data_IF_601379834627
#
_entry.id   IF_601379834627
#
_cell.length_a   1.000
_cell.length_b   1.000
_cell.length_c   1.000
_cell.angle_alpha   90.00
_cell.angle_beta   90.00
_cell.angle_gamma   90.00
#
_symmetry.space_group_name_H-M   'P 1'
#
loop_
_entity.id
_entity.type
_entity.pdbx_description
1 polymer ?
#
# COMPACT_ATOMS: atom_id res chain seq x y z
N UNK A 1 19.57 -4.95 -2.53
CA UNK A 1 18.91 -4.22 -1.98
C UNK A 1 19.07 -2.47 -3.34
N UNK A 2 20.40 -2.41 -3.33
CA UNK A 2 20.46 -1.62 -4.36
C UNK A 2 19.95 -1.71 -5.73
N UNK A 3 20.61 -3.24 -6.25
CA UNK A 3 19.78 -3.17 -7.61
C UNK A 3 18.80 -2.83 -8.03
N UNK A 4 17.49 -3.34 -7.22
CA UNK A 4 16.16 -3.15 -7.47
C UNK A 4 15.73 -1.64 -7.54
N UNK A 5 16.74 -0.86 -6.67
CA UNK A 5 16.48 0.86 -6.60
C UNK A 5 17.71 1.50 -7.75
N UNK A 6 18.62 0.27 -8.51
CA UNK A 6 18.76 1.12 -9.59
C UNK A 6 18.01 0.83 -10.72
N UNK A 7 17.30 -0.25 -10.91
CA UNK A 7 16.61 -0.56 -12.26
C UNK A 7 15.32 0.42 -11.78
N UNK A 8 14.66 0.65 -10.86
CA UNK A 8 13.45 1.83 -10.58
C UNK A 8 14.41 2.37 -11.46
N UNK A 9 15.20 3.48 -10.28
CA UNK A 9 15.54 4.99 -11.22
C UNK A 9 15.58 4.84 -12.82
N UNK A 10 16.54 3.86 -13.48
CA UNK A 10 16.50 3.71 -14.71
C UNK A 10 15.19 3.59 -15.27
N UNK A 11 14.28 3.22 -15.13
CA UNK A 11 12.94 2.90 -15.97
C UNK A 11 12.18 4.79 -15.33
N UNK A 12 12.45 5.23 -13.84
CA UNK A 12 12.09 6.46 -14.20
C UNK A 12 12.38 7.52 -14.80
N UNK A 13 13.61 7.71 -15.08
CA UNK A 13 14.37 8.05 -16.12
C UNK A 13 13.50 7.91 -17.71
N UNK A 14 13.76 6.51 -17.87
CA UNK A 14 13.72 6.46 -19.31
C UNK A 14 12.27 6.98 -19.33
N UNK A 15 11.34 6.48 -18.62
CA UNK A 15 9.69 7.28 -18.51
C UNK A 15 9.80 9.17 -18.69
N UNK A 16 10.54 9.67 -18.17
CA UNK A 16 10.78 10.67 -18.33
C UNK A 16 11.20 11.79 -19.84
N UNK A 17 12.55 10.80 -20.38
CA UNK A 17 12.47 11.03 -21.62
C UNK A 17 11.64 10.64 -22.71
N UNK A 18 10.82 9.57 -22.77
CA UNK A 18 9.84 9.25 -23.76
C UNK A 18 8.37 10.18 -23.47
N UNK A 19 7.83 10.30 -21.88
CA UNK A 19 6.81 10.53 -21.89
C UNK A 19 6.79 11.66 -20.56
N UNK A 20 7.40 12.67 -20.68
CA UNK A 20 7.60 13.62 -19.87
C UNK A 20 6.12 14.13 -18.94
N UNK A 21 5.10 13.98 -19.92
CA UNK A 21 3.66 14.61 -19.34
C UNK A 21 2.80 13.38 -18.12
N UNK A 22 3.41 12.32 -18.28
CA UNK A 22 3.10 11.22 -17.43
C UNK A 22 3.67 11.18 -15.78
N UNK A 23 4.79 12.04 -15.53
CA UNK A 23 5.21 11.80 -14.26
C UNK A 23 4.26 12.15 -13.20
N UNK A 24 3.13 13.03 -13.81
CA UNK A 24 2.64 13.40 -12.31
C UNK A 24 1.26 12.52 -12.52
N UNK A 25 1.25 11.30 -13.09
CA UNK A 25 0.38 10.19 -12.90
C UNK A 25 0.97 9.14 -12.37
N UNK A 26 2.39 9.35 -12.43
CA UNK A 26 2.82 7.64 -11.82
C UNK A 26 3.36 8.46 -10.01
N UNK A 27 3.44 10.31 -10.10
CA UNK A 27 3.70 10.36 -8.85
C UNK A 27 2.00 10.09 -7.83
N UNK A 28 1.31 10.70 -8.62
CA UNK A 28 -0.09 10.27 -8.40
C UNK A 28 -0.63 9.18 -8.06
N UNK A 29 -0.32 8.03 -8.68
CA UNK A 29 -0.28 6.55 -8.32
C UNK A 29 0.24 6.20 -7.27
N UNK A 30 1.85 6.42 -6.97
CA UNK A 30 2.49 6.35 -5.59
C UNK A 30 1.70 6.76 -4.40
N UNK A 31 1.07 8.32 -4.44
CA UNK A 31 0.55 8.76 -3.85
C UNK A 31 -0.52 8.15 -2.83
N UNK A 32 -1.48 7.73 -3.84
CA UNK A 32 -2.82 6.60 -3.67
C UNK A 32 -1.77 5.48 -3.06
N UNK A 33 -1.11 4.80 -3.74
CA UNK A 33 -0.87 3.63 -3.02
C UNK A 33 -0.30 4.22 -1.59
N UNK A 34 0.34 4.92 -1.04
CA UNK A 34 0.86 5.25 0.60
C UNK A 34 -0.13 5.27 1.04
N UNK A 35 -1.41 6.75 0.90
CA UNK A 35 -2.59 6.86 1.27
C UNK A 35 -3.18 5.95 1.50
N UNK A 36 -3.56 4.76 0.64
CA UNK A 36 -3.84 3.71 1.11
C UNK A 36 -3.85 3.01 2.48
N UNK A 37 -2.48 2.70 2.39
CA UNK A 37 -2.12 2.08 3.24
C UNK A 37 -1.92 2.55 4.36
N UNK A 38 -1.46 4.12 4.66
CA UNK A 38 -2.47 4.62 5.81
C UNK A 38 -3.77 4.52 6.21
N UNK A 39 -4.66 5.05 5.33
CA UNK A 39 -6.03 5.08 5.67
C UNK A 39 -6.43 3.36 5.82
N UNK A 40 -5.92 2.57 5.08
CA UNK A 40 -6.31 0.97 5.47
C UNK A 40 -5.70 0.69 6.94
N UNK A 41 -4.61 0.94 7.45
CA UNK A 41 -4.09 1.14 8.37
C UNK A 41 -5.29 1.80 10.05
N UNK A 42 -5.69 2.56 9.34
CA UNK A 42 -6.53 3.16 10.83
C UNK A 42 -8.05 2.55 10.83
N UNK A 43 -8.54 2.27 9.51
CA UNK A 43 -9.95 1.71 9.34
C UNK A 43 -9.79 0.54 10.43
N UNK A 44 -8.29 -0.75 9.65
CA UNK A 44 -8.13 -2.03 11.01
C UNK A 44 -8.51 -1.89 12.06
N UNK A 45 -7.80 -0.07 12.82
CA UNK A 45 -7.89 -0.24 14.12
C UNK A 45 -9.14 0.18 14.99
N UNK A 46 -9.97 1.46 13.60
CA UNK A 46 -11.60 1.24 14.07
C UNK A 46 -12.21 0.10 14.19
N UNK A 47 -12.25 -0.56 12.86
CA UNK A 47 -13.21 -2.09 13.52
C UNK A 47 -12.86 -3.07 14.24
N UNK A 48 -11.52 -2.83 14.92
CA UNK A 48 -11.24 -4.05 16.20
C UNK A 48 -10.08 -2.90 16.77
N UNK A 49 -11.03 -2.85 17.75
CA UNK A 49 -10.43 -2.00 19.04
C UNK A 49 -10.02 -3.22 19.78
N UNK A 50 -10.50 -4.11 19.77
CA UNK A 50 -9.28 -5.23 21.01
C UNK A 50 -9.22 -6.59 20.37
N UNK A 51 -9.62 -6.93 19.42
CA UNK A 51 -8.85 -7.88 17.92
C UNK A 51 -7.33 -7.51 17.93
N UNK A 52 -6.80 -7.02 18.23
CA UNK A 52 -5.60 -6.52 18.31
C UNK A 52 -4.59 -7.81 17.74
N UNK A 53 -3.85 -7.68 16.45
CA UNK A 53 -2.75 -9.04 16.33
C UNK A 53 -1.93 -8.94 17.79
N UNK A 54 -1.17 -8.27 18.03
CA UNK A 54 -0.82 -8.20 19.77
C UNK A 54 -1.42 -8.60 20.93
N UNK A 55 -2.76 -8.31 20.60
CA UNK A 55 -3.33 -8.85 21.91
C UNK A 55 -3.99 -10.11 21.78
N UNK A 56 -4.20 -10.81 20.52
CA UNK A 56 -5.28 -12.20 20.25
C UNK A 56 -3.96 -13.19 20.98
N UNK A 57 -4.21 -14.49 21.24
CA UNK A 57 -3.46 -15.54 21.70
C UNK A 57 -2.83 -15.88 20.69
N UNK A 58 -1.53 -16.21 21.03
CA UNK A 58 -0.41 -16.25 19.92
C UNK A 58 -0.95 -18.18 18.81
N UNK A 59 -2.01 -18.47 18.64
CA UNK A 59 -2.54 -19.52 17.91
C UNK A 59 -3.58 -18.94 17.01
N UNK A 60 -3.92 -17.66 17.30
CA UNK A 60 -5.12 -16.35 16.32
C UNK A 60 -4.65 -15.46 15.86
N UNK A 61 -2.93 -15.28 16.27
CA UNK A 61 -2.46 -14.20 15.47
C UNK A 61 -1.94 -14.13 14.17
N UNK A 62 -2.32 -15.19 13.63
CA UNK A 62 -1.83 -15.62 12.05
C UNK A 62 -3.31 -15.15 11.58
N UNK A 63 -4.69 -15.42 12.15
CA UNK A 63 -5.95 -15.07 11.10
C UNK A 63 -6.10 -13.30 11.26
N UNK A 64 -5.64 -13.20 12.88
CA UNK A 64 -5.27 -11.36 12.94
C UNK A 64 -4.61 -10.63 12.41
N UNK A 65 -3.49 -11.13 11.29
CA UNK A 65 -2.72 -10.44 10.69
C UNK A 65 -3.18 -10.20 8.91
N UNK A 66 -3.92 -12.14 8.78
CA UNK A 66 -4.56 -12.09 7.67
C UNK A 66 -5.33 -11.17 6.84
N UNK A 67 -6.40 -10.96 8.30
CA UNK A 67 -7.42 -10.22 8.29
C UNK A 67 -7.15 -8.40 7.81
N UNK A 68 -5.82 -7.90 8.58
CA UNK A 68 -5.32 -6.59 8.41
C UNK A 68 -4.65 -6.13 7.19
N UNK A 69 -4.15 -7.67 6.39
CA UNK A 69 -3.37 -7.82 5.31
C UNK A 69 -4.94 -7.76 4.31
N UNK A 70 -5.85 -8.33 4.12
CA UNK A 70 -6.79 -8.03 3.65
C UNK A 70 -8.04 -6.70 3.70
N UNK A 71 -8.18 -6.07 4.96
CA UNK A 71 -8.31 -4.28 4.97
C UNK A 71 -7.38 -3.47 4.28
N UNK A 72 -6.04 -3.69 4.48
CA UNK A 72 -5.09 -2.69 3.84
C UNK A 72 -5.26 -2.64 2.45
N UNK A 73 -5.10 -4.48 1.77
CA UNK A 73 -5.64 -4.40 0.18
C UNK A 73 -6.28 -4.48 -0.34
N UNK A 74 -8.01 -4.43 0.25
CA UNK A 74 -9.12 -3.61 -0.14
C UNK A 74 -9.22 -2.21 -0.04
N UNK A 75 -8.36 -1.46 0.80
CA UNK A 75 -8.54 -0.27 0.66
C UNK A 75 -7.06 0.56 -0.44
N UNK A 76 -6.72 -0.24 -1.11
CA UNK A 76 -5.36 0.18 -1.97
C UNK A 76 -6.21 -0.17 -3.19
N UNK A 77 -6.65 -1.30 -3.47
CA UNK A 77 -7.36 -1.47 -4.56
C UNK A 77 -8.71 -0.74 -4.55
N UNK A 78 -9.13 -0.67 -3.77
CA UNK A 78 -10.38 1.04 -3.66
C UNK A 78 -9.88 2.00 -4.48
N UNK A 79 -9.03 2.53 -3.83
CA UNK A 79 -8.43 3.82 -4.02
C UNK A 79 -7.40 4.20 -5.35
N UNK A 80 -7.19 2.90 -6.04
CA UNK A 80 -6.34 2.32 -7.13
C UNK A 80 -7.12 2.29 -8.11
N UNK A 81 -8.64 1.27 -7.97
CA UNK A 81 -9.03 0.94 -9.31
C UNK A 81 -10.24 2.21 -9.54
N UNK A 82 -10.78 3.56 -8.44
CA UNK A 82 -11.62 3.91 -8.42
C UNK A 82 -10.96 5.27 -9.51
N UNK A 83 -10.09 5.28 -10.22
CA UNK A 83 -9.48 6.80 -11.07
C UNK A 83 -9.42 6.01 -12.46
#
# INVERSE_FOLDING_TARGET
MTDWTLITIAIMACLAIVAPTKLPVVLYKCGLVTLGGVLGYWIDRALFPYARPNQVRRYDRPMAGIRRALVVLACILGLTLGL
#
